data_IF_081510165471
#
_entry.id   IF_081510165471
#
_cell.length_a   1.000
_cell.length_b   1.000
_cell.length_c   1.000
_cell.angle_alpha   90.00
_cell.angle_beta   90.00
_cell.angle_gamma   90.00
#
_symmetry.space_group_name_H-M   'P 1'
#
loop_
_entity.id
_entity.type
_entity.pdbx_description
1 polymer ?
#
# COMPACT_ATOMS: atom_id res chain seq x y z
N UNK A 1 51.96 22.46 -25.44
CA UNK A 1 50.76 21.51 -25.77
C UNK A 1 50.45 21.04 -24.64
N UNK A 2 50.04 21.79 -23.31
CA UNK A 2 48.87 21.98 -22.11
C UNK A 2 48.26 23.67 -21.79
N UNK A 3 48.08 24.14 -23.19
CA UNK A 3 47.07 25.35 -22.80
C UNK A 3 45.89 24.22 -22.67
N UNK A 4 45.14 24.21 -22.14
CA UNK A 4 43.78 23.65 -21.43
C UNK A 4 43.74 23.92 -20.04
N UNK A 5 43.45 25.60 -20.74
CA UNK A 5 42.92 26.44 -19.35
C UNK A 5 41.81 25.28 -18.36
N UNK A 6 41.61 25.06 -17.01
CA UNK A 6 41.04 24.82 -16.28
C UNK A 6 39.66 25.55 -16.37
N UNK A 7 38.55 24.68 -17.25
CA UNK A 7 37.43 25.64 -17.37
C UNK A 7 36.75 26.35 -16.17
N UNK A 8 37.21 26.76 -15.61
CA UNK A 8 36.77 27.54 -14.09
C UNK A 8 35.54 28.45 -14.16
N UNK A 9 35.04 28.90 -15.31
CA UNK A 9 33.93 29.51 -15.56
C UNK A 9 33.16 28.46 -15.90
N UNK A 10 33.01 27.15 -16.66
CA UNK A 10 31.77 26.28 -17.05
C UNK A 10 30.83 26.05 -15.71
N UNK A 11 31.60 25.99 -14.46
CA UNK A 11 30.46 25.74 -13.16
C UNK A 11 30.44 27.04 -12.90
N UNK A 12 30.64 28.22 -12.94
CA UNK A 12 30.13 29.53 -12.92
C UNK A 12 29.17 29.88 -13.49
N UNK A 13 29.12 29.44 -14.82
CA UNK A 13 27.77 29.79 -16.23
C UNK A 13 26.39 28.42 -15.75
N UNK A 14 27.33 27.20 -15.25
CA UNK A 14 25.86 26.63 -15.23
C UNK A 14 25.21 26.95 -13.88
N UNK A 15 25.72 27.28 -12.93
CA UNK A 15 25.13 27.89 -11.45
C UNK A 15 24.25 29.01 -11.59
N UNK A 16 24.76 30.24 -12.70
CA UNK A 16 23.69 31.18 -12.77
C UNK A 16 22.92 30.86 -13.59
N UNK A 17 22.76 29.68 -14.91
CA UNK A 17 21.65 29.21 -15.74
C UNK A 17 21.18 28.34 -14.27
N UNK A 18 21.43 27.57 -13.77
CA UNK A 18 20.84 26.64 -12.47
C UNK A 18 19.26 27.89 -11.86
N UNK A 19 20.13 28.80 -11.21
CA UNK A 19 19.27 29.96 -10.71
C UNK A 19 18.58 30.77 -11.17
N UNK A 20 18.87 30.96 -12.25
CA UNK A 20 17.67 31.67 -13.22
C UNK A 20 16.43 30.87 -13.53
N UNK A 21 17.13 29.58 -13.66
CA UNK A 21 16.01 29.09 -14.20
C UNK A 21 15.29 28.47 -13.46
N UNK A 22 15.90 28.29 -12.06
CA UNK A 22 15.05 28.56 -10.72
C UNK A 22 14.54 29.99 -10.36
N UNK A 23 15.02 30.79 -10.62
CA UNK A 23 14.09 32.36 -10.65
C UNK A 23 13.19 32.61 -11.69
N UNK A 24 12.99 31.84 -13.22
CA UNK A 24 12.19 31.79 -13.49
C UNK A 24 11.00 30.71 -13.45
N UNK A 25 11.05 29.46 -12.94
CA UNK A 25 10.38 28.77 -12.29
C UNK A 25 9.50 29.30 -11.13
N UNK A 26 9.79 30.34 -10.59
CA UNK A 26 9.52 31.26 -9.09
C UNK A 26 8.15 31.76 -9.74
N UNK A 27 8.89 32.94 -10.75
CA UNK A 27 8.22 33.69 -11.70
C UNK A 27 7.27 33.24 -12.80
N UNK A 28 6.84 31.75 -13.10
CA UNK A 28 6.28 31.18 -14.13
C UNK A 28 4.40 31.11 -12.67
N UNK A 29 3.94 32.34 -13.50
CA UNK A 29 2.37 32.31 -13.24
C UNK A 29 2.06 31.01 -13.53
N UNK A 30 1.12 30.28 -12.40
CA UNK A 30 0.12 28.93 -12.92
C UNK A 30 -0.53 29.80 -14.54
N UNK A 31 -0.67 29.32 -15.38
CA UNK A 31 -1.75 29.62 -16.23
C UNK A 31 -2.40 28.58 -15.78
N UNK A 32 -3.48 28.65 -14.84
CA UNK A 32 -4.37 27.74 -13.98
C UNK A 32 -5.19 27.75 -15.46
N UNK A 33 -5.47 26.82 -16.51
CA UNK A 33 -6.41 26.43 -17.24
C UNK A 33 -7.39 26.16 -16.42
N UNK A 34 -8.44 26.98 -16.65
CA UNK A 34 -10.02 26.62 -15.77
C UNK A 34 -9.81 26.81 -14.40
N UNK A 35 -10.87 27.33 -13.93
CA UNK A 35 -11.57 27.89 -12.74
C UNK A 35 -11.70 26.98 -11.87
N UNK A 36 -10.76 25.72 -11.50
CA UNK A 36 -10.82 24.84 -10.49
C UNK A 36 -10.20 24.64 -9.30
N UNK A 37 -11.24 24.93 -8.43
CA UNK A 37 -11.03 24.84 -6.76
C UNK A 37 -10.54 23.25 -6.45
N UNK A 38 -9.39 23.40 -6.19
CA UNK A 38 -8.78 21.96 -5.70
C UNK A 38 -9.21 22.60 -3.58
N UNK A 39 -9.54 20.91 -3.54
CA UNK A 39 -9.52 20.73 -1.51
C UNK A 39 -8.47 21.77 -1.08
N UNK A 40 -8.47 22.34 -0.33
CA UNK A 40 -7.31 22.57 0.40
C UNK A 40 -6.51 22.14 1.00
N UNK A 41 -5.22 22.31 0.78
CA UNK A 41 -4.17 21.37 1.39
C UNK A 41 -2.90 22.45 2.05
N UNK A 42 -1.67 21.95 2.42
CA UNK A 42 -0.66 22.46 2.71
C UNK A 42 -0.06 23.41 1.59
N UNK A 43 0.84 24.75 2.33
CA UNK A 43 1.54 25.39 1.40
C UNK A 43 2.48 24.71 0.79
N UNK A 44 1.88 25.00 -1.11
CA UNK A 44 3.22 24.66 -1.46
C UNK A 44 4.70 25.32 -1.54
N UNK A 45 5.40 24.81 -2.18
CA UNK A 45 7.05 25.36 -2.26
C UNK A 45 7.04 25.59 -3.98
N UNK A 46 7.94 26.82 -4.10
CA UNK A 46 8.16 26.68 -5.88
C UNK A 46 9.14 25.26 -5.91
N UNK A 47 9.05 24.89 -6.93
CA UNK A 47 9.66 23.53 -7.69
C UNK A 47 8.91 22.05 -7.16
N UNK A 48 9.11 21.84 -5.74
CA UNK A 48 9.24 20.95 -5.04
C UNK A 48 7.70 20.87 -4.65
N UNK A 49 6.89 21.36 -4.84
CA UNK A 49 5.57 21.49 -3.90
C UNK A 49 5.36 21.22 -2.71
N UNK A 50 4.75 20.30 -2.49
CA UNK A 50 4.69 19.67 -1.10
C UNK A 50 5.77 18.62 -0.46
N UNK A 51 6.71 18.48 -1.19
CA UNK A 51 8.10 17.41 -0.75
C UNK A 51 8.26 17.94 0.51
N UNK A 52 8.45 18.84 1.20
CA UNK A 52 8.83 19.28 2.28
C UNK A 52 8.08 19.04 3.47
N UNK A 53 6.99 18.64 3.04
CA UNK A 53 5.84 18.12 4.21
C UNK A 53 5.84 16.70 4.31
N UNK A 54 6.01 16.07 2.96
CA UNK A 54 5.81 14.36 2.80
C UNK A 54 7.43 14.04 3.43
N UNK A 55 8.33 14.47 3.69
CA UNK A 55 9.27 14.40 4.44
C UNK A 55 9.74 13.85 5.92
N UNK A 56 10.06 12.92 6.51
CA UNK A 56 10.42 12.89 7.85
C UNK A 56 10.38 10.86 8.42
N UNK A 57 10.59 11.12 9.79
CA UNK A 57 10.94 9.51 9.86
C UNK A 57 9.61 9.04 10.33
N UNK A 58 8.53 9.51 10.01
CA UNK A 58 6.99 8.94 10.44
C UNK A 58 6.84 8.17 8.96
N UNK A 59 6.32 6.71 8.81
CA UNK A 59 5.42 6.90 7.90
C UNK A 59 4.91 7.54 6.95
N UNK A 60 4.25 7.37 5.87
CA UNK A 60 3.73 8.42 4.45
C UNK A 60 2.34 8.56 5.08
N UNK A 61 1.78 7.44 5.42
CA UNK A 61 0.44 7.51 5.56
C UNK A 61 0.04 7.41 7.37
N UNK A 62 0.55 7.86 8.03
CA UNK A 62 0.62 8.36 9.45
C UNK A 62 0.91 9.63 9.33
N UNK A 63 1.62 10.18 8.52
CA UNK A 63 1.30 11.68 7.97
C UNK A 63 0.66 12.16 7.68
N UNK A 64 0.03 11.91 6.23
CA UNK A 64 -1.47 11.79 5.11
C UNK A 64 -2.59 11.98 6.12
N UNK A 65 -2.33 10.91 7.24
CA UNK A 65 -3.71 11.32 7.93
C UNK A 65 -4.18 12.17 9.10
N UNK A 66 -2.41 12.59 9.29
CA UNK A 66 -2.41 13.81 10.29
C UNK A 66 -2.77 15.12 9.31
N UNK A 67 -2.19 15.47 8.70
CA UNK A 67 -2.35 16.08 7.52
C UNK A 67 -3.98 16.27 7.45
N UNK A 68 -4.90 15.24 7.14
CA UNK A 68 -6.02 15.57 7.23
C UNK A 68 -6.89 15.42 8.42
N UNK A 69 -6.44 15.52 9.23
CA UNK A 69 -7.16 16.18 10.44
C UNK A 69 -6.92 18.19 10.55
N UNK A 70 -6.09 18.09 9.77
CA UNK A 70 -5.49 19.68 9.75
C UNK A 70 -6.25 20.59 8.40
N UNK A 71 -6.15 20.07 7.34
CA UNK A 71 -6.95 20.41 6.26
C UNK A 71 -7.96 19.80 6.04
N UNK A 72 -8.94 18.78 6.83
CA UNK A 72 -10.20 17.99 6.02
C UNK A 72 -9.39 16.72 5.37
N UNK A 73 -10.87 15.94 5.58
CA UNK A 73 -10.65 14.46 5.14
C UNK A 73 -9.88 14.21 3.56
N UNK A 74 -11.04 15.30 2.55
CA UNK A 74 -9.79 15.13 1.42
C UNK A 74 -9.41 16.84 1.26
N UNK A 75 -7.80 16.30 0.70
CA UNK A 75 -7.02 17.57 0.49
C UNK A 75 -6.22 17.06 -0.32
N UNK A 76 -5.48 18.59 -1.07
CA UNK A 76 -4.35 18.31 -2.25
C UNK A 76 -2.87 18.59 -2.09
N UNK A 77 -2.56 17.09 -2.58
CA UNK A 77 -1.01 17.57 -2.13
C UNK A 77 -0.13 17.58 -3.46
N UNK A 78 0.83 18.35 -3.67
CA UNK A 78 1.17 18.70 -5.19
C UNK A 78 2.67 17.82 -4.91
N UNK A 79 3.11 16.49 -6.11
CA UNK A 79 4.59 16.20 -6.14
C UNK A 79 4.92 17.51 -7.36
N UNK A 80 5.53 17.96 -7.00
CA UNK A 80 6.57 18.74 -7.71
C UNK A 80 5.59 20.21 -8.09
N UNK A 81 5.61 20.74 -9.02
CA UNK A 81 4.93 22.18 -9.15
C UNK A 81 3.42 21.61 -10.46
N UNK A 82 3.76 20.52 -10.89
CA UNK A 82 2.91 20.59 -11.78
C UNK A 82 1.67 18.73 -12.04
N UNK A 83 1.84 17.71 -10.97
CA UNK A 83 0.93 16.91 -10.44
C UNK A 83 0.23 17.29 -9.18
N UNK A 84 -1.05 17.53 -9.12
CA UNK A 84 -1.79 17.77 -7.69
C UNK A 84 -2.43 15.87 -7.50
N UNK A 85 -2.36 15.58 -6.76
CA UNK A 85 -2.75 14.50 -6.24
C UNK A 85 -3.57 14.88 -4.98
N UNK A 86 -5.15 14.39 -5.20
CA UNK A 86 -6.33 14.13 -4.15
C UNK A 86 -5.88 13.58 -3.13
N UNK A 87 -5.78 13.50 -1.73
CA UNK A 87 -5.81 12.27 -1.02
C UNK A 87 -7.26 12.49 0.02
N UNK A 88 -7.47 11.12 0.01
CA UNK A 88 -9.03 10.84 0.68
C UNK A 88 -8.57 9.75 1.20
N UNK A 89 -9.25 10.57 3.02
CA UNK A 89 -9.19 9.62 4.15
C UNK A 89 -10.67 9.72 4.95
N UNK A 90 -11.46 9.69 3.93
CA UNK A 90 -12.80 9.25 4.52
C UNK A 90 -13.64 8.24 4.08
N UNK A 91 -14.38 8.09 4.67
CA UNK A 91 -15.24 6.61 3.93
C UNK A 91 -15.82 6.73 2.50
N UNK A 92 -16.99 8.07 3.01
CA UNK A 92 -17.94 8.15 1.86
C UNK A 92 -17.05 9.02 0.40
N UNK A 93 -16.16 9.37 0.63
CA UNK A 93 -15.77 10.20 -0.56
C UNK A 93 -14.57 8.75 -0.89
N UNK A 94 -14.15 7.91 -0.35
CA UNK A 94 -13.18 6.58 -0.81
C UNK A 94 -14.09 5.64 -1.60
N UNK A 95 -15.56 5.62 -0.74
CA UNK A 95 -16.33 4.47 -1.53
C UNK A 95 -16.97 5.39 -3.12
N UNK A 96 -16.85 6.41 -2.87
CA UNK A 96 -17.69 7.49 -4.19
C UNK A 96 -16.23 7.29 -5.08
N UNK A 97 -14.89 7.16 -5.12
CA UNK A 97 -13.96 6.47 -5.90
C UNK A 97 -13.92 5.68 -6.11
N UNK A 98 -14.31 4.45 -5.08
CA UNK A 98 -13.83 2.92 -5.49
C UNK A 98 -14.63 2.41 -5.76
N UNK A 99 -15.92 2.52 -5.65
CA UNK A 99 -17.50 1.91 -5.94
C UNK A 99 -18.27 2.58 -6.90
N UNK A 100 -18.57 3.78 -6.62
CA UNK A 100 -20.03 4.55 -7.37
C UNK A 100 -19.09 4.66 -8.70
N UNK A 101 -17.93 5.42 -8.06
CA UNK A 101 -17.34 5.88 -9.87
C UNK A 101 -16.44 5.10 -10.32
N UNK A 102 -16.11 3.78 -9.98
CA UNK A 102 -14.86 2.90 -10.00
C UNK A 102 -14.74 2.67 -11.10
N UNK A 103 -15.80 3.12 -12.32
CA UNK A 103 -15.41 2.85 -13.78
C UNK A 103 -14.35 4.06 -13.98
N UNK A 104 -15.18 5.30 -13.41
CA UNK A 104 -14.34 6.53 -13.63
C UNK A 104 -13.19 6.73 -13.45
N UNK A 105 -12.59 6.09 -12.18
CA UNK A 105 -11.40 6.45 -11.75
C UNK A 105 -10.55 5.17 -11.69
N UNK A 106 -10.82 4.25 -12.74
CA UNK A 106 -9.69 2.88 -12.93
C UNK A 106 -8.68 3.03 -13.62
N UNK A 107 -8.08 4.20 -14.20
CA UNK A 107 -7.00 4.46 -15.07
C UNK A 107 -5.74 4.26 -13.77
N UNK A 108 -4.75 4.38 -14.17
CA UNK A 108 -3.06 4.08 -13.50
C UNK A 108 -2.02 5.51 -14.03
N UNK A 109 -1.95 6.25 -13.43
CA UNK A 109 -0.62 7.12 -14.08
C UNK A 109 0.93 6.49 -12.86
N UNK A 110 1.55 6.12 -13.83
CA UNK A 110 2.99 5.59 -12.75
C UNK A 110 4.42 6.31 -13.66
N UNK A 111 5.21 6.12 -12.54
CA UNK A 111 6.20 7.28 -13.47
C UNK A 111 6.98 6.32 -14.44
N UNK A 112 7.57 7.25 -15.44
CA UNK A 112 8.02 6.33 -16.65
C UNK A 112 9.25 5.02 -16.46
N UNK A 113 10.10 5.17 -14.95
CA UNK A 113 11.16 4.47 -14.66
C UNK A 113 10.50 3.53 -13.93
N UNK A 114 9.31 3.13 -13.83
CA UNK A 114 8.85 1.93 -13.72
C UNK A 114 8.28 1.21 -14.43
N UNK A 115 8.45 1.40 -15.64
CA UNK A 115 8.62 0.49 -16.91
C UNK A 115 9.36 -0.82 -17.34
N UNK A 116 10.57 -0.35 -16.86
CA UNK A 116 11.42 -0.84 -16.31
C UNK A 116 11.05 -2.52 -15.66
N UNK A 117 10.33 -2.42 -14.78
CA UNK A 117 9.82 -3.16 -13.77
C UNK A 117 8.65 -3.30 -13.72
N UNK A 118 7.94 -3.11 -14.49
CA UNK A 118 6.62 -3.77 -15.04
C UNK A 118 6.11 -4.02 -16.38
N UNK A 119 6.99 -4.38 -16.86
CA UNK A 119 6.98 -4.70 -18.51
C UNK A 119 6.13 -3.51 -19.45
N UNK A 120 6.62 -2.36 -19.12
CA UNK A 120 6.21 -1.51 -19.57
C UNK A 120 4.48 -1.21 -19.66
N UNK A 121 4.46 -1.12 -18.01
CA UNK A 121 3.18 -1.12 -17.51
C UNK A 121 1.78 -1.73 -18.32
N UNK A 122 2.32 -3.46 -18.77
CA UNK A 122 1.41 -4.49 -19.20
C UNK A 122 1.42 -5.45 -17.92
N UNK A 123 0.87 -4.73 -16.92
CA UNK A 123 0.70 -5.83 -15.73
C UNK A 123 -0.46 -5.48 -15.50
N UNK A 124 -1.51 -6.74 -14.49
CA UNK A 124 -2.51 -6.24 -14.14
C UNK A 124 -2.61 -4.87 -13.09
N UNK A 125 -1.73 -4.53 -12.37
CA UNK A 125 -1.27 -3.25 -11.37
C UNK A 125 -1.51 -2.75 -12.22
N UNK A 126 -1.11 -2.19 -13.07
CA UNK A 126 -0.12 -1.38 -13.63
C UNK A 126 -1.44 -0.33 -15.14
N UNK A 127 -1.39 -1.24 -15.64
CA UNK A 127 -2.28 -0.93 -17.20
C UNK A 127 -3.55 -0.03 -16.73
N UNK A 128 -3.73 0.66 -17.95
CA UNK A 128 -5.25 1.05 -17.77
C UNK A 128 -6.23 0.52 -17.97
N UNK A 129 -7.35 0.64 -17.77
CA UNK A 129 -9.02 0.19 -17.72
C UNK A 129 -8.95 -0.06 -19.04
N UNK A 130 -8.91 -1.40 -19.22
CA UNK A 130 -9.81 -1.33 -21.17
C UNK A 130 -9.15 -2.95 -21.39
N UNK A 131 -9.65 -3.21 -22.57
CA UNK A 131 -9.55 -5.08 -23.03
C UNK A 131 -8.53 -5.82 -22.49
N UNK A 132 -7.36 -5.22 -22.57
CA UNK A 132 -6.06 -5.65 -22.25
C UNK A 132 -6.05 -6.23 -20.96
N UNK A 133 -6.45 -5.03 -19.70
CA UNK A 133 -6.56 -5.43 -18.49
C UNK A 133 -7.66 -6.31 -18.29
N UNK A 134 -8.92 -6.49 -18.43
CA UNK A 134 -10.01 -7.01 -18.25
C UNK A 134 -9.48 -8.51 -18.63
N UNK A 135 -9.03 -8.60 -19.77
CA UNK A 135 -8.39 -10.16 -20.33
C UNK A 135 -7.45 -10.61 -19.33
N UNK A 136 -6.59 -10.01 -18.66
CA UNK A 136 -5.12 -10.41 -18.13
C UNK A 136 -6.12 -10.51 -16.65
N UNK A 137 -7.16 -9.66 -16.05
CA UNK A 137 -7.24 -9.90 -14.58
C UNK A 137 -8.63 -11.26 -14.68
N UNK A 138 -9.63 -11.46 -15.84
CA UNK A 138 -10.57 -12.36 -16.23
C UNK A 138 -9.48 -13.58 -16.30
N UNK A 139 -8.42 -13.65 -17.01
CA UNK A 139 -7.74 -15.33 -17.27
C UNK A 139 -7.15 -15.47 -15.78
N UNK A 140 -6.36 -14.15 -14.64
CA UNK A 140 -5.78 -14.42 -13.30
C UNK A 140 -7.29 -15.11 -12.61
N UNK A 141 -8.03 -14.66 -12.76
CA UNK A 141 -9.62 -15.31 -11.67
C UNK A 141 -10.36 -16.52 -12.16
N UNK A 142 -10.14 -16.84 -13.65
CA UNK A 142 -10.94 -17.48 -13.77
C UNK A 142 -9.99 -18.91 -13.88
N UNK A 143 -8.84 -18.54 -14.36
CA UNK A 143 -8.10 -19.46 -14.61
C UNK A 143 -6.87 -19.63 -13.50
N UNK A 144 -6.21 -19.09 -13.36
CA UNK A 144 -4.81 -19.26 -12.98
C UNK A 144 -5.64 -19.82 -11.30
N UNK A 145 -6.19 -18.68 -10.87
CA UNK A 145 -7.08 -18.53 -9.23
C UNK A 145 -8.41 -19.92 -9.17
N UNK A 146 -8.73 -20.53 -10.60
CA UNK A 146 -9.87 -21.12 -10.33
C UNK A 146 -9.58 -22.12 -8.88
N UNK A 147 -10.49 -22.44 -8.61
CA UNK A 147 -10.93 -23.68 -7.46
C UNK A 147 -10.18 -24.79 -7.71
N UNK A 148 -10.37 -25.39 -9.07
CA UNK A 148 -9.68 -26.18 -9.91
C UNK A 148 -8.24 -26.45 -9.62
N UNK A 149 -7.76 -25.40 -10.46
CA UNK A 149 -6.04 -24.75 -10.52
C UNK A 149 -5.48 -25.07 -9.33
N UNK A 150 -5.93 -24.18 -8.30
CA UNK A 150 -5.65 -24.48 -7.10
C UNK A 150 -5.63 -25.72 -5.82
N UNK A 151 -6.44 -26.47 -5.97
CA UNK A 151 -7.35 -27.18 -5.43
C UNK A 151 -5.92 -28.89 -5.73
N UNK A 152 -5.80 -28.52 -7.05
CA UNK A 152 -4.72 -29.84 -7.69
C UNK A 152 -3.28 -29.12 -7.24
N UNK A 153 -2.74 -28.50 -6.64
CA UNK A 153 -1.75 -28.19 -5.89
C UNK A 153 -1.45 -28.28 -4.73
N UNK A 154 -2.25 -28.71 -3.81
CA UNK A 154 -2.58 -28.77 -2.33
C UNK A 154 -1.00 -29.74 -1.75
N UNK A 155 -0.39 -30.86 -2.64
CA UNK A 155 0.81 -31.31 -2.34
C UNK A 155 2.07 -30.52 -1.86
N UNK A 156 1.96 -29.52 -3.02
CA UNK A 156 2.94 -28.75 -2.72
C UNK A 156 2.65 -27.47 -2.38
N UNK A 157 1.72 -27.05 -1.65
CA UNK A 157 1.69 -26.44 -0.52
C UNK A 157 1.96 -26.92 0.87
N UNK A 158 1.47 -27.91 1.08
CA UNK A 158 2.26 -28.97 2.90
C UNK A 158 3.40 -29.07 2.57
N UNK A 159 4.17 -29.80 1.35
CA UNK A 159 5.66 -29.19 1.21
C UNK A 159 6.37 -28.15 1.17
N UNK A 160 5.84 -26.90 0.66
CA UNK A 160 6.65 -25.29 0.90
C UNK A 160 6.24 -25.45 2.07
N UNK A 161 5.38 -25.37 3.29
CA UNK A 161 5.03 -25.32 4.95
C UNK A 161 5.86 -25.99 5.51
N UNK A 162 6.04 -27.53 5.10
CA UNK A 162 7.45 -28.07 5.65
C UNK A 162 8.28 -27.56 5.67
N UNK A 163 8.73 -26.91 4.62
CA UNK A 163 9.86 -26.44 4.11
C UNK A 163 9.97 -25.25 5.37
N UNK A 164 8.89 -24.12 5.26
CA UNK A 164 8.79 -23.23 6.04
C UNK A 164 9.51 -23.20 7.83
N UNK A 165 8.29 -24.73 8.42
CA UNK A 165 8.69 -24.87 9.25
C UNK A 165 10.08 -25.04 9.39
N UNK A 166 10.65 -26.34 9.26
CA UNK A 166 11.93 -26.77 9.00
C UNK A 166 13.00 -25.72 9.13
N UNK A 167 12.78 -24.82 8.46
CA UNK A 167 13.48 -23.36 8.19
C UNK A 167 13.49 -22.69 9.60
N UNK A 168 12.30 -22.21 10.27
CA UNK A 168 12.09 -22.10 11.40
C UNK A 168 12.52 -22.47 12.76
N UNK A 169 12.48 -23.88 12.48
CA UNK A 169 13.39 -24.98 13.12
C UNK A 169 14.82 -24.81 13.25
N UNK A 170 15.11 -24.31 12.26
CA UNK A 170 16.91 -24.44 12.05
C UNK A 170 17.01 -22.94 12.73
N UNK A 171 16.93 -22.13 12.41
CA UNK A 171 16.77 -20.76 12.39
C UNK A 171 16.93 -20.94 13.86
N UNK A 172 16.30 -21.31 14.68
CA UNK A 172 15.76 -20.84 16.05
C UNK A 172 16.77 -22.08 16.95
N UNK A 173 16.81 -23.35 16.70
CA UNK A 173 18.30 -24.18 16.81
C UNK A 173 19.84 -23.18 16.91
N UNK A 174 20.31 -22.84 15.74
CA UNK A 174 21.06 -22.04 15.55
C UNK A 174 20.88 -20.86 16.55
N UNK A 175 20.20 -19.76 16.31
CA UNK A 175 19.79 -18.57 17.19
C UNK A 175 19.50 -18.51 18.94
N UNK A 176 19.70 -19.70 19.62
CA UNK A 176 18.93 -19.48 20.67
C UNK A 176 17.32 -19.69 21.04
N UNK A 177 16.74 -20.04 19.94
CA UNK A 177 15.33 -19.94 19.62
C UNK A 177 14.76 -18.79 19.29
N UNK A 178 15.40 -17.85 18.60
CA UNK A 178 15.47 -16.42 17.85
C UNK A 178 14.98 -16.48 16.82
N UNK A 179 14.43 -16.11 16.10
CA UNK A 179 13.77 -15.84 14.47
C UNK A 179 13.41 -14.94 14.24
N UNK A 180 13.53 -14.19 12.61
CA UNK A 180 13.02 -13.50 11.86
C UNK A 180 11.41 -13.83 11.36
N UNK A 181 10.36 -13.99 12.05
CA UNK A 181 9.43 -14.60 11.11
C UNK A 181 8.50 -14.18 9.65
N UNK A 182 8.54 -12.38 10.04
CA UNK A 182 8.58 -12.11 8.89
C UNK A 182 9.66 -12.09 7.87
N UNK A 183 10.29 -12.39 7.67
CA UNK A 183 11.85 -12.45 6.94
C UNK A 183 11.33 -14.08 6.18
N UNK A 184 11.10 -15.30 6.92
CA UNK A 184 10.52 -16.59 6.81
C UNK A 184 9.29 -16.47 5.99
N UNK A 185 8.08 -15.68 6.49
CA UNK A 185 7.11 -15.65 5.64
C UNK A 185 6.85 -14.63 4.94
N UNK A 186 7.80 -13.66 4.05
CA UNK A 186 7.74 -13.52 3.52
C UNK A 186 8.55 -13.91 2.06
N UNK A 187 9.65 -14.91 2.22
CA UNK A 187 9.88 -16.19 1.74
C UNK A 187 9.17 -16.94 1.26
N UNK A 188 8.27 -17.36 2.16
CA UNK A 188 7.61 -18.84 1.91
C UNK A 188 6.09 -17.87 1.37
N UNK A 189 6.05 -16.56 1.37
CA UNK A 189 4.97 -15.80 0.69
C UNK A 189 4.99 -15.97 -0.68
N UNK A 190 6.79 -15.17 -1.06
CA UNK A 190 6.81 -15.62 -2.45
C UNK A 190 6.62 -16.80 -3.17
N UNK A 191 6.82 -18.17 -2.56
CA UNK A 191 6.45 -19.46 -3.10
C UNK A 191 4.81 -19.80 -3.00
N UNK A 192 4.45 -19.20 -1.35
CA UNK A 192 3.28 -20.24 -1.97
C UNK A 192 2.05 -19.11 -2.16
N UNK A 193 2.53 -17.92 -2.48
CA UNK A 193 1.56 -17.16 -3.45
C UNK A 193 1.58 -17.99 -4.57
N UNK A 194 2.67 -19.03 -5.22
CA UNK A 194 2.72 -19.44 -6.69
C UNK A 194 1.82 -20.52 -6.75
N UNK A 195 1.12 -21.33 -5.40
CA UNK A 195 0.15 -22.71 -5.14
C UNK A 195 -0.64 -22.80 -4.14
N UNK A 196 -0.92 -21.78 -3.37
CA UNK A 196 -2.26 -21.90 -2.19
C UNK A 196 -3.32 -21.73 -1.93
N UNK A 197 -4.62 -22.69 -2.37
CA UNK A 197 -5.85 -22.36 -1.85
C UNK A 197 -6.00 -24.14 -1.71
N UNK A 198 -5.88 -24.43 -0.49
CA UNK A 198 -6.96 -24.97 0.52
C UNK A 198 -6.89 -24.78 2.10
N UNK A 199 -7.71 -24.13 2.32
CA UNK A 199 -8.32 -23.89 3.91
C UNK A 199 -9.58 -23.11 4.30
N UNK A 200 -9.96 -23.83 4.71
CA UNK A 200 -11.65 -23.67 5.09
C UNK A 200 -11.88 -22.36 5.79
N UNK A 201 -12.90 -21.75 5.01
CA UNK A 201 -13.17 -20.34 5.51
C UNK A 201 -13.15 -20.13 6.55
N UNK A 202 -12.13 -19.07 6.73
CA UNK A 202 -11.30 -18.40 7.94
C UNK A 202 -11.48 -16.71 7.65
N UNK A 203 -12.87 -16.44 8.21
CA UNK A 203 -13.70 -15.49 8.77
C UNK A 203 -12.98 -15.23 10.23
N UNK A 204 -11.64 -14.82 10.28
CA UNK A 204 -11.08 -14.97 11.49
C UNK A 204 -10.54 -13.50 11.72
N UNK A 205 -11.33 -13.17 12.86
CA UNK A 205 -11.53 -11.90 13.25
C UNK A 205 -9.58 -11.23 13.60
N UNK A 206 -8.87 -11.91 13.82
CA UNK A 206 -7.79 -11.97 14.44
C UNK A 206 -6.96 -11.35 12.98
N UNK A 207 -7.03 -12.33 11.76
CA UNK A 207 -6.82 -12.24 10.63
C UNK A 207 -6.89 -10.33 10.31
N UNK A 208 -8.44 -10.06 10.03
CA UNK A 208 -9.20 -9.08 9.86
C UNK A 208 -8.87 -7.93 10.56
N UNK A 209 -8.60 -7.92 12.09
CA UNK A 209 -8.28 -7.07 12.54
C UNK A 209 -6.38 -6.42 12.69
N UNK A 210 -5.73 -7.80 12.12
CA UNK A 210 -4.45 -7.44 11.85
C UNK A 210 -4.18 -6.44 10.62
N UNK A 211 -4.67 -7.19 9.60
CA UNK A 211 -5.15 -6.21 7.90
C UNK A 211 -4.90 -4.76 7.98
N UNK A 212 -6.20 -4.56 9.17
CA UNK A 212 -6.99 -3.66 9.61
C UNK A 212 -5.46 -2.77 9.95
N UNK A 213 -5.17 -2.63 11.32
CA UNK A 213 -4.09 -2.24 11.81
C UNK A 213 -3.16 -1.89 10.41
N UNK A 214 -2.49 -2.97 10.00
CA UNK A 214 -1.27 -2.64 9.13
C UNK A 214 -1.92 -3.34 8.09
N UNK A 215 -2.71 -3.12 6.92
CA UNK A 215 -2.73 -3.12 5.93
C UNK A 215 -1.51 -3.19 5.27
N UNK A 216 -1.15 -4.21 4.71
CA UNK A 216 0.02 -4.16 3.30
C UNK A 216 0.05 -2.99 2.30
N UNK A 217 -0.70 -2.62 1.92
CA UNK A 217 -0.90 -1.60 1.07
C UNK A 217 -1.87 0.01 2.10
N UNK A 218 -1.22 0.61 2.97
CA UNK A 218 -1.69 1.58 3.36
C UNK A 218 -1.76 3.14 2.69
N UNK A 219 -1.24 3.12 1.85
CA UNK A 219 -2.06 3.92 0.02
C UNK A 219 -2.11 2.90 -0.88
N UNK A 220 -3.53 3.64 -1.53
CA UNK A 220 -3.85 2.97 -2.34
C UNK A 220 -2.97 3.78 -3.90
N UNK A 221 -2.98 2.42 -4.83
CA UNK A 221 -2.24 3.03 -6.12
C UNK A 221 -2.85 4.11 -6.65
N UNK A 222 -2.55 5.66 -6.85
CA UNK A 222 -3.15 6.77 -7.50
C UNK A 222 -4.12 6.20 -8.25
N UNK A 223 -5.63 6.42 -8.17
CA UNK A 223 -6.73 6.38 -9.37
C UNK A 223 -6.67 7.36 -10.20
N UNK A 224 -6.78 7.14 -11.18
CA UNK A 224 -6.73 8.55 -12.32
C UNK A 224 -8.31 8.53 -13.18
N UNK A 225 -8.79 9.33 -13.54
CA UNK A 225 -9.66 9.63 -14.12
C UNK A 225 -9.86 9.33 -15.68
N UNK A 226 -10.49 8.32 -16.10
CA UNK A 226 -10.50 8.01 -17.60
C UNK A 226 -11.21 8.50 -18.42
N UNK A 227 -12.30 9.87 -17.76
CA UNK A 227 -13.53 10.29 -18.57
C UNK A 227 -13.31 11.51 -17.92
N UNK A 228 -14.45 12.95 -17.68
CA UNK A 228 -14.50 13.95 -17.32
C UNK A 228 -15.71 13.44 -15.79
N UNK A 229 -15.16 13.77 -14.73
CA UNK A 229 -16.57 13.13 -13.53
C UNK A 229 -15.99 14.24 -12.53
N UNK A 230 -16.69 13.81 -11.44
CA UNK A 230 -16.47 14.80 -10.25
C UNK A 230 -16.15 13.78 -9.19
N UNK A 231 -15.67 14.89 -7.25
CA UNK A 231 -15.69 14.40 -6.55
C UNK A 231 -16.08 15.23 -5.77
N UNK A 232 -17.00 14.68 -4.78
CA UNK A 232 -17.90 15.57 -3.65
C UNK A 232 -18.87 16.60 -4.62
N UNK A 233 -18.92 16.02 -5.82
CA UNK A 233 -20.25 17.05 -6.80
C UNK A 233 -19.59 18.05 -7.68
N UNK A 234 -17.62 18.41 -6.95
CA UNK A 234 -17.16 18.81 -7.84
C UNK A 234 -16.46 18.32 -8.98
N UNK A 235 -16.09 19.02 -10.12
CA UNK A 235 -15.48 18.76 -11.47
C UNK A 235 -13.95 18.43 -10.89
N UNK A 236 -13.35 17.90 -11.82
CA UNK A 236 -11.64 17.51 -11.25
C UNK A 236 -11.30 17.16 -12.75
N UNK A 237 -9.67 18.02 -13.01
CA UNK A 237 -9.07 17.99 -13.76
C UNK A 237 -8.50 16.37 -14.13
N UNK A 238 -8.84 15.92 -15.42
CA UNK A 238 -8.26 14.75 -15.67
C UNK A 238 -6.52 14.07 -15.62
N UNK A 239 -6.08 14.91 -15.18
CA UNK A 239 -4.87 14.91 -14.49
C UNK A 239 -4.53 14.63 -13.27
N UNK A 240 -5.31 15.18 -12.66
CA UNK A 240 -5.30 14.90 -11.44
C UNK A 240 -5.64 13.15 -10.89
N UNK A 241 -4.47 13.05 -9.76
CA UNK A 241 -4.78 11.91 -9.04
C UNK A 241 -5.13 11.57 -7.90
N UNK A 242 -5.97 10.67 -7.84
CA UNK A 242 -6.73 10.47 -6.52
C UNK A 242 -6.03 9.21 -5.71
N UNK A 243 -5.46 9.33 -4.32
CA UNK A 243 -5.26 8.25 -3.75
C UNK A 243 -5.84 8.22 -2.49
N UNK A 244 -6.68 7.15 -2.22
CA UNK A 244 -7.04 6.68 -0.75
C UNK A 244 -6.06 6.31 0.19
N UNK A 245 -6.32 6.52 1.83
CA UNK A 245 -5.46 6.64 2.42
C UNK A 245 -6.19 5.48 3.47
N UNK A 246 -6.10 4.24 3.07
CA UNK A 246 -6.52 3.20 3.57
C UNK A 246 -6.27 3.01 5.21
N UNK A 247 -4.86 3.59 5.58
CA UNK A 247 -4.61 3.93 6.99
C UNK A 247 -5.64 4.95 7.95
N UNK A 248 -6.10 5.87 7.25
CA UNK A 248 -6.81 6.55 7.60
C UNK A 248 -8.28 6.06 7.74
N UNK A 249 -9.09 5.76 6.98
CA UNK A 249 -10.23 5.10 6.93
C UNK A 249 -10.26 3.86 8.38
N UNK A 250 -9.10 3.44 8.37
CA UNK A 250 -8.89 1.83 9.56
C UNK A 250 -8.60 2.57 10.81
N UNK A 251 -8.10 3.77 10.88
CA UNK A 251 -7.86 4.07 12.39
C UNK A 251 -8.84 5.70 12.78
N UNK A 252 -9.81 5.51 11.90
CA UNK A 252 -10.83 6.47 12.33
C UNK A 252 -11.57 6.34 13.18
N UNK A 253 -11.52 7.33 14.75
CA UNK A 253 -12.61 6.53 15.55
C UNK A 253 -14.39 7.08 15.40
N UNK A 254 -14.31 7.95 14.09
CA UNK A 254 -15.71 7.63 14.51
C UNK A 254 -16.52 6.28 13.45
N UNK A 255 -15.66 5.39 13.36
CA UNK A 255 -15.77 3.90 13.32
C UNK A 255 -15.27 2.85 13.69
N UNK A 256 -13.84 3.05 14.07
CA UNK A 256 -13.04 2.00 15.05
C UNK A 256 -13.16 2.78 16.37
N UNK A 257 -13.73 2.41 17.47
CA UNK A 257 -13.55 2.42 18.84
C UNK A 257 -12.29 2.09 19.29
N UNK A 258 -11.34 2.88 20.10
CA UNK A 258 -9.81 2.26 20.37
C UNK A 258 -8.67 1.67 19.31
N UNK A 259 -8.54 3.17 18.16
CA UNK A 259 -8.07 2.34 16.43
C UNK A 259 -6.44 1.16 16.20
N UNK A 260 -6.05 2.04 17.57
CA UNK A 260 -4.86 1.47 17.64
C UNK A 260 -4.57 0.31 18.79
N UNK A 261 -5.58 -0.25 19.45
CA UNK A 261 -5.55 -1.22 20.03
C UNK A 261 -5.90 -2.44 19.09
N UNK A 262 -5.13 -3.50 19.68
CA UNK A 262 -5.50 -4.50 18.54
C UNK A 262 -6.71 -5.30 19.70
N UNK A 263 -7.84 -5.37 19.13
CA UNK A 263 -8.85 -6.11 19.49
C UNK A 263 -9.94 -6.59 18.54
N UNK A 264 -9.49 -8.02 17.70
CA UNK A 264 -9.97 -8.57 17.26
C UNK A 264 -11.59 -9.53 17.29
N UNK A 265 -11.85 -9.17 18.85
CA UNK A 265 -13.17 -9.59 19.08
C UNK A 265 -14.47 -8.76 18.69
N UNK A 266 -13.97 -7.40 18.15
CA UNK A 266 -15.26 -6.65 17.86
C UNK A 266 -15.62 -6.67 16.36
N UNK A 267 -14.91 -7.81 15.26
CA UNK A 267 -14.89 -8.02 14.25
C UNK A 267 -15.82 -9.57 14.25
N UNK A 268 -16.08 -9.87 15.05
CA UNK A 268 -16.88 -11.64 16.07
C UNK A 268 -18.50 -10.48 15.80
N UNK A 269 -18.67 -9.73 16.31
CA UNK A 269 -20.23 -8.94 16.69
C UNK A 269 -20.69 -8.76 15.04
N UNK A 270 -21.55 -9.15 14.34
CA UNK A 270 -22.09 -9.71 13.75
C UNK A 270 -22.58 -8.34 12.93
N UNK A 271 -22.78 -6.96 13.74
CA UNK A 271 -23.79 -6.21 13.91
C UNK A 271 -23.43 -4.54 13.18
N UNK A 272 -22.34 -4.25 13.20
CA UNK A 272 -21.87 -2.76 12.46
C UNK A 272 -21.43 -3.18 11.22
N UNK A 273 -22.55 -2.81 10.53
CA UNK A 273 -22.41 -2.70 8.85
C UNK A 273 -21.55 -2.06 8.75
N UNK A 274 -21.63 -0.28 9.26
CA UNK A 274 -20.75 0.59 8.94
C UNK A 274 -18.83 0.02 8.85
N UNK A 275 -18.49 -0.66 10.40
CA UNK A 275 -17.40 -1.13 10.25
C UNK A 275 -17.03 -2.23 9.20
N UNK A 276 -17.59 -3.36 9.14
CA UNK A 276 -17.56 -3.71 7.99
C UNK A 276 -17.31 -3.45 6.37
N UNK A 277 -18.35 -2.48 5.97
CA UNK A 277 -17.77 -2.02 5.14
C UNK A 277 -16.42 -0.86 4.61
N UNK A 278 -16.73 -0.66 6.01
CA UNK A 278 -15.14 0.26 6.35
C UNK A 278 -14.07 -0.24 5.63
N UNK A 279 -13.72 -1.74 6.55
CA UNK A 279 -12.76 -2.41 6.00
C UNK A 279 -12.63 -3.13 4.68
N UNK A 280 -11.37 -2.49 4.73
CA UNK A 280 -11.15 -2.19 3.12
C UNK A 280 -9.28 -2.21 2.70
N UNK A 281 -8.83 -3.58 3.42
CA UNK A 281 -7.39 -4.02 3.45
C UNK A 281 -6.40 -4.32 2.02
N UNK A 282 -7.82 -4.52 1.34
CA UNK A 282 -7.29 -4.76 -0.27
C UNK A 282 -8.22 -4.16 -1.16
N UNK A 283 -8.68 -3.10 -1.13
CA UNK A 283 -9.46 -1.81 -1.67
C UNK A 283 -10.26 -2.27 -1.90
N UNK A 284 -11.42 -1.80 -2.77
CA UNK A 284 -12.61 -1.98 -3.35
C UNK A 284 -12.96 -2.03 -4.62
N UNK A 285 -14.21 -2.20 -5.42
CA UNK A 285 -14.75 -2.28 -6.70
C UNK A 285 -13.75 -2.51 -7.67
N UNK A 286 -13.75 -2.10 -8.91
CA UNK A 286 -13.35 -2.54 -10.31
C UNK A 286 -11.79 -3.22 -10.11
N UNK A 287 -11.15 -2.13 -9.13
CA UNK A 287 -9.96 -2.39 -9.20
C UNK A 287 -9.24 -3.45 -7.68
N UNK A 288 -10.16 -3.74 -6.87
CA UNK A 288 -10.05 -4.24 -6.18
C UNK A 288 -8.77 -5.70 -6.76
N UNK A 289 -8.64 -5.99 -5.66
CA UNK A 289 -7.11 -6.90 -5.84
C UNK A 289 -7.50 -8.47 -5.77
N UNK A 290 -6.59 -8.12 -7.20
CA UNK A 290 -7.39 -9.63 -8.09
C UNK A 290 -7.26 -11.26 -7.57
N UNK A 291 -5.98 -11.34 -6.46
CA UNK A 291 -5.94 -12.01 -5.89
C UNK A 291 -6.08 -12.23 -4.32
N UNK A 292 -7.31 -11.68 -3.97
CA UNK A 292 -7.59 -11.80 -2.57
C UNK A 292 -8.34 -13.23 -2.40
N UNK A 293 -8.82 -13.69 -2.46
CA UNK A 293 -9.26 -15.04 -2.22
C UNK A 293 -7.38 -16.03 -2.61
N UNK A 294 -6.81 -15.82 -2.94
CA UNK A 294 -5.50 -16.56 -2.54
C UNK A 294 -4.67 -15.97 -1.21
N UNK A 295 -4.73 -14.80 -1.47
CA UNK A 295 -4.39 -14.23 -0.24
C UNK A 295 -4.48 -14.44 1.21
N UNK A 296 -6.25 -14.42 0.93
CA UNK A 296 -6.25 -14.67 2.28
C UNK A 296 -6.51 -15.47 2.48
N UNK A 297 -6.66 -17.23 1.64
CA UNK A 297 -6.39 -18.80 2.34
C UNK A 297 -4.90 -19.01 2.72
N UNK A 298 -3.74 -18.58 1.86
CA UNK A 298 -2.22 -18.51 2.48
C UNK A 298 -1.99 -17.97 3.71
N UNK A 299 -2.31 -16.34 3.93
CA UNK A 299 -2.60 -16.05 5.08
C UNK A 299 -2.51 -16.84 6.57
N UNK A 300 -3.64 -17.31 6.10
CA UNK A 300 -4.79 -17.95 7.55
C UNK A 300 -3.67 -19.07 7.18
N UNK A 301 -3.32 -20.13 6.17
CA UNK A 301 -2.73 -21.44 6.35
C UNK A 301 -1.64 -21.30 6.70
N UNK A 302 -0.53 -20.45 6.61
CA UNK A 302 0.86 -19.91 6.82
C UNK A 302 0.27 -19.65 8.69
N UNK A 303 -0.80 -18.60 9.02
CA UNK A 303 -0.85 -18.21 10.41
C UNK A 303 -1.05 -19.18 11.01
N UNK A 304 -1.94 -20.74 10.79
CA UNK A 304 -2.37 -21.23 11.91
C UNK A 304 -1.50 -22.69 11.65
N UNK A 305 -0.80 -22.58 10.88
CA UNK A 305 0.38 -23.99 11.17
C UNK A 305 1.60 -23.28 12.23
N UNK A 306 1.60 -21.62 11.61
CA UNK A 306 3.04 -21.06 12.79
C UNK A 306 2.65 -21.14 14.61
N UNK A 307 1.31 -20.98 14.37
CA UNK A 307 0.84 -20.78 15.70
C UNK A 307 0.85 -21.94 16.01
N UNK A 308 0.14 -22.85 15.41
CA UNK A 308 -0.11 -24.09 16.10
C UNK A 308 0.99 -25.33 16.64
N UNK A 309 2.38 -24.90 15.30
CA UNK A 309 3.66 -25.88 15.84
C UNK A 309 4.30 -25.36 16.40
N UNK A 310 4.16 -23.57 17.10
CA UNK A 310 4.99 -23.11 18.29
C UNK A 310 4.64 -22.67 19.09
N UNK A 311 5.31 -22.22 20.39
CA UNK A 311 4.82 -20.89 21.26
C UNK A 311 5.41 -20.34 20.96
N UNK A 312 5.20 -19.13 20.62
CA UNK A 312 5.58 -17.43 20.80
C UNK A 312 5.84 -16.62 22.06
N UNK A 313 6.72 -16.17 22.09
CA UNK A 313 7.42 -14.91 23.14
C UNK A 313 8.11 -14.35 22.87
N UNK A 314 8.09 -13.10 23.42
CA UNK A 314 9.07 -11.73 23.16
C UNK A 314 11.00 -12.04 23.51
N UNK A 315 11.77 -11.80 22.51
CA UNK A 315 13.35 -12.11 22.86
C UNK A 315 13.72 -12.07 23.93
N UNK A 316 13.19 -10.47 24.72
CA UNK A 316 13.59 -10.19 26.51
C UNK A 316 12.41 -10.58 26.87
N UNK A 317 12.51 -10.87 28.67
CA UNK A 317 11.18 -10.51 29.13
C UNK A 317 10.28 -9.09 29.46
N UNK A 318 9.19 -8.56 29.33
CA UNK A 318 8.68 -7.58 29.34
C UNK A 318 9.15 -6.42 28.60
N UNK A 319 9.60 -6.78 26.91
CA UNK A 319 9.68 -6.05 25.78
C UNK A 319 9.57 -6.24 24.80
N UNK A 320 8.62 -5.39 24.42
CA UNK A 320 7.57 -5.62 23.39
C UNK A 320 8.30 -5.27 22.03
N UNK A 321 8.30 -6.19 21.01
CA UNK A 321 9.15 -5.74 20.17
C UNK A 321 8.80 -4.45 19.72
N UNK A 322 9.48 -4.09 18.28
CA UNK A 322 9.32 -2.86 17.64
C UNK A 322 8.82 -3.37 16.45
N UNK A 323 7.17 -2.64 16.02
CA UNK A 323 6.37 -2.70 15.38
C UNK A 323 6.16 -1.31 14.42
N UNK A 324 7.34 -0.03 14.63
CA UNK A 324 7.43 0.74 13.92
C UNK A 324 7.33 0.07 12.44
N UNK A 325 6.47 0.84 11.27
CA UNK A 325 6.85 0.60 9.89
C UNK A 325 7.22 1.70 9.40
N UNK A 326 7.81 0.96 8.23
CA UNK A 326 8.43 2.08 6.57
C UNK A 326 7.38 1.34 5.45
N UNK A 327 7.40 2.48 4.75
CA UNK A 327 6.84 2.17 3.19
C UNK A 327 8.01 2.37 2.58
N UNK A 328 7.89 0.95 1.51
CA UNK A 328 8.68 1.00 0.19
C UNK A 328 7.79 1.05 -0.70
N UNK A 329 7.80 2.25 -1.76
CA UNK A 329 6.85 2.32 -2.29
C UNK A 329 5.62 2.24 -2.01
N UNK A 330 4.52 1.21 -2.48
CA UNK A 330 2.88 1.57 -1.77
C UNK A 330 2.81 0.43 -0.60
N UNK A 331 3.76 -0.55 -0.71
CA UNK A 331 3.82 -1.73 0.43
C UNK A 331 4.73 -1.25 2.21
N UNK A 332 4.26 -1.80 2.49
CA UNK A 332 4.39 -1.45 4.47
C UNK A 332 5.39 -2.69 4.54
N UNK A 333 6.52 -2.07 5.72
CA UNK A 333 7.79 -3.28 5.82
C UNK A 333 7.84 -2.81 7.25
N UNK A 334 8.09 -3.49 7.95
CA UNK A 334 8.66 -3.33 9.35
C UNK A 334 10.07 -2.41 9.14
N UNK A 335 10.22 -1.36 9.88
CA UNK A 335 11.32 -0.45 10.04
C UNK A 335 12.90 -1.28 10.72
N UNK A 336 12.69 -1.97 11.56
CA UNK A 336 13.51 -2.90 11.96
C UNK A 336 12.97 -4.39 11.81
N UNK A 337 14.15 -5.24 11.70
CA UNK A 337 13.54 -6.49 11.79
C UNK A 337 12.49 -7.15 12.66
N UNK A 338 11.89 -7.74 12.94
CA UNK A 338 10.82 -8.22 13.81
C UNK A 338 11.76 -9.55 14.37
N UNK A 339 11.91 -9.75 15.92
CA UNK A 339 12.19 -10.79 16.23
C UNK A 339 11.44 -11.26 17.29
N UNK A 340 11.43 -12.61 17.13
CA UNK A 340 10.33 -13.41 18.43
C UNK A 340 11.40 -14.57 18.61
N UNK A 341 11.15 -15.06 19.45
CA UNK A 341 11.50 -16.54 20.37
C UNK A 341 10.32 -17.31 20.02
N UNK A 342 10.72 -19.06 19.68
CA UNK A 342 9.81 -19.45 19.48
C UNK A 342 10.38 -20.92 19.99
N UNK A 343 9.19 -21.71 20.64
CA UNK A 343 9.27 -23.27 20.95
C UNK A 343 8.36 -23.87 20.34
N UNK A 344 9.09 -25.13 20.47
CA UNK A 344 7.75 -26.36 19.59
C UNK A 344 6.57 -26.46 20.42
N UNK A 345 5.85 -26.54 20.27
CA UNK A 345 4.69 -27.22 20.61
C UNK A 345 4.99 -28.52 20.60
N UNK A 346 4.92 -29.54 22.17
CA UNK A 346 5.02 -31.23 21.97
C UNK A 346 3.37 -31.81 21.47
#
# INVERSE_FOLDING_TARGET
MKEMMSNSWIPTITSIILAIFAVLMMFRRRKSSSAMEWPVGPKTLPIVGNLHVLGGDSALHDMLHKLAQVYGSVMTIWIGSWKPVIVVSEFDQAWEVLVNKSLDYSAREMPEITKIVTANWRTIKNSHSGPFWATLKKGLQTVALSPQNIASQTALQEEDMRKLIEYLKVEAALNSGIVNPLDHLKKATVRLISRLIYGKDFDDAVVKETMRMKPIASLEIPHKPCKDTSLMGKKFDMRTNIMVNIHALHHTEKVWSEPYRFMPERLLQKHDKAMEESLLPLSAGMRIYAGMELGKLQFSFSLANIVNTFKWSCVSDGVLPDINDRLSGYVRFSKTPLEARIVPRM
#
